data_IF_543023826652
#
_entry.id   IF_543023826652
#
_cell.length_a   1.000
_cell.length_b   1.000
_cell.length_c   1.000
_cell.angle_alpha   90.00
_cell.angle_beta   90.00
_cell.angle_gamma   90.00
#
_symmetry.space_group_name_H-M   'P 1'
#
loop_
_entity.id
_entity.type
_entity.pdbx_description
1 polymer ?
#
# COMPACT_ATOMS: atom_id res chain seq x y z
N UNK A 1 -9.16 29.22 -53.29
CA UNK A 1 -9.92 28.61 -52.18
C UNK A 1 -9.17 27.54 -51.31
N UNK A 2 -8.51 28.73 -50.33
CA UNK A 2 -8.14 27.58 -49.29
C UNK A 2 -9.02 26.81 -48.15
N UNK A 3 -9.01 25.89 -48.33
CA UNK A 3 -9.19 24.95 -47.59
C UNK A 3 -8.77 24.70 -45.73
N UNK A 4 -9.32 25.32 -44.99
CA UNK A 4 -8.92 25.44 -43.80
C UNK A 4 -8.99 24.19 -42.86
N UNK A 5 -7.50 23.30 -42.72
CA UNK A 5 -8.20 22.20 -42.41
C UNK A 5 -7.91 22.84 -40.89
N UNK A 6 -9.10 22.51 -40.44
CA UNK A 6 -9.75 22.70 -38.58
C UNK A 6 -9.77 21.62 -37.97
N UNK A 7 -8.39 21.00 -37.78
CA UNK A 7 -8.29 19.52 -37.06
C UNK A 7 -8.43 19.92 -35.51
N UNK A 8 -9.42 19.63 -34.68
CA UNK A 8 -9.04 19.74 -33.52
C UNK A 8 -7.82 19.13 -32.87
N UNK A 9 -7.11 20.02 -31.51
CA UNK A 9 -6.03 19.66 -31.25
C UNK A 9 -6.48 18.61 -30.44
N UNK A 10 -5.05 17.26 -30.54
CA UNK A 10 -5.22 16.65 -29.77
C UNK A 10 -5.80 16.46 -28.43
N UNK A 11 -5.65 17.43 -27.03
CA UNK A 11 -5.99 17.09 -26.46
C UNK A 11 -7.91 17.57 -25.98
N UNK A 12 -8.34 18.02 -27.13
CA UNK A 12 -10.04 18.06 -27.26
C UNK A 12 -10.30 16.63 -27.80
N UNK A 13 -9.85 16.29 -28.48
CA UNK A 13 -10.43 14.88 -28.54
C UNK A 13 -9.77 13.51 -27.87
N UNK A 14 -9.45 14.02 -26.93
CA UNK A 14 -8.76 13.09 -25.52
C UNK A 14 -9.80 13.45 -24.39
N UNK A 15 -10.04 14.66 -24.99
CA UNK A 15 -11.12 15.05 -23.40
C UNK A 15 -12.95 14.47 -23.93
N UNK A 16 -13.11 14.53 -25.14
CA UNK A 16 -14.75 13.34 -25.57
C UNK A 16 -14.13 11.90 -25.67
N UNK A 17 -12.72 11.85 -25.11
CA UNK A 17 -12.78 10.16 -25.26
C UNK A 17 -13.38 9.70 -23.84
N UNK A 18 -14.55 9.99 -23.33
CA UNK A 18 -15.29 9.31 -22.28
C UNK A 18 -14.98 10.29 -20.61
N UNK A 19 -15.92 11.06 -20.52
CA UNK A 19 -16.06 11.57 -19.22
C UNK A 19 -16.25 10.25 -18.35
N UNK A 20 -15.27 10.24 -17.67
CA UNK A 20 -15.48 9.11 -16.61
C UNK A 20 -15.84 9.93 -15.76
N UNK A 21 -17.56 9.38 -15.92
CA UNK A 21 -18.18 10.18 -14.12
C UNK A 21 -17.22 9.97 -12.77
N UNK A 22 -16.92 11.21 -12.37
CA UNK A 22 -15.55 10.95 -11.49
C UNK A 22 -16.71 10.31 -10.38
N UNK A 23 -16.42 9.26 -9.52
CA UNK A 23 -17.10 8.89 -8.66
C UNK A 23 -17.68 9.75 -7.70
N UNK A 24 -18.88 9.32 -7.41
CA UNK A 24 -19.78 10.43 -6.57
C UNK A 24 -18.94 10.14 -4.95
N UNK A 25 -17.58 10.94 -4.78
CA UNK A 25 -16.93 10.60 -3.70
C UNK A 25 -17.65 11.17 -2.96
N UNK A 26 -17.61 10.66 -1.21
CA UNK A 26 -18.12 11.44 0.09
C UNK A 26 -16.64 11.82 0.30
N UNK A 27 -15.46 11.93 0.25
CA UNK A 27 -14.54 12.73 0.72
C UNK A 27 -14.55 13.80 0.95
N UNK A 28 -13.99 14.69 1.69
CA UNK A 28 -14.30 16.12 1.75
C UNK A 28 -13.46 16.77 0.86
N UNK A 29 -14.07 17.82 0.02
CA UNK A 29 -13.39 18.62 -0.91
C UNK A 29 -11.99 18.76 -1.32
N UNK A 30 -11.69 19.79 0.10
CA UNK A 30 -10.62 19.67 0.43
C UNK A 30 -9.52 18.61 0.50
N UNK A 31 -9.83 17.93 0.98
CA UNK A 31 -9.20 16.47 1.34
C UNK A 31 -8.94 15.87 -0.28
N UNK A 32 -10.09 16.04 -1.34
CA UNK A 32 -9.73 14.98 -2.24
C UNK A 32 -8.80 16.12 -3.50
N UNK A 33 -9.05 17.28 -3.14
CA UNK A 33 -8.18 18.20 -4.11
C UNK A 33 -6.61 18.22 -3.81
N UNK A 34 -6.26 17.65 -2.33
CA UNK A 34 -4.89 17.48 -2.19
C UNK A 34 -4.44 16.44 -2.65
N UNK A 35 -5.58 15.45 -2.08
CA UNK A 35 -5.03 13.76 -2.65
C UNK A 35 -4.75 14.02 -4.55
N UNK A 36 -5.50 14.44 -5.18
CA UNK A 36 -5.54 14.60 -6.48
C UNK A 36 -3.62 15.11 -6.98
N UNK A 37 -3.77 16.57 -6.45
CA UNK A 37 -2.26 17.03 -5.94
C UNK A 37 -1.02 16.29 -6.24
N UNK A 38 -1.83 14.99 -5.25
CA UNK A 38 -0.33 13.55 -5.12
C UNK A 38 -0.71 13.20 -5.96
N UNK A 39 -0.91 13.04 -6.96
CA UNK A 39 -1.21 12.07 -8.17
C UNK A 39 -2.53 11.02 -7.50
N UNK A 40 -3.21 10.73 -6.64
CA UNK A 40 -4.11 9.93 -6.41
C UNK A 40 -5.12 9.55 -7.58
N UNK A 41 -5.72 8.86 -7.70
CA UNK A 41 -7.02 8.45 -8.48
C UNK A 41 -7.80 8.10 -7.51
N UNK A 42 -8.79 9.02 -7.19
CA UNK A 42 -10.19 8.74 -6.37
C UNK A 42 -11.01 7.05 -7.25
N UNK A 43 -11.41 6.16 -5.85
CA UNK A 43 -11.84 5.36 -6.51
C UNK A 43 -13.33 4.94 -5.66
N UNK A 44 -14.77 4.54 -6.05
CA UNK A 44 -15.83 4.36 -4.97
C UNK A 44 -16.16 6.17 -4.40
N UNK A 45 -16.27 5.73 -3.20
CA UNK A 45 -16.93 6.49 -2.25
C UNK A 45 -15.97 7.07 -1.31
N UNK A 46 -14.88 6.62 -1.00
CA UNK A 46 -13.92 6.58 -0.01
C UNK A 46 -12.26 6.39 -0.78
N UNK A 47 -12.76 5.66 -1.40
CA UNK A 47 -10.79 4.68 -1.91
C UNK A 47 -10.57 5.78 -3.10
N UNK A 48 -9.17 5.06 -3.08
CA UNK A 48 -8.37 5.91 -4.10
C UNK A 48 -7.25 4.89 -4.52
N UNK A 49 -6.43 5.25 -5.43
CA UNK A 49 -5.51 4.45 -6.54
C UNK A 49 -4.10 5.54 -6.56
N UNK A 50 -2.80 5.09 -6.13
CA UNK A 50 -1.61 5.52 -6.53
C UNK A 50 -1.07 4.81 -7.05
N UNK A 51 0.13 5.28 -8.06
CA UNK A 51 1.43 4.82 -8.54
C UNK A 51 2.39 4.50 -7.70
N UNK A 52 2.62 3.58 -6.88
CA UNK A 52 4.21 3.59 -6.58
C UNK A 52 5.06 3.77 -6.85
N UNK A 53 6.15 4.74 -5.95
CA UNK A 53 7.47 4.81 -6.44
C UNK A 53 8.27 3.27 -7.16
N UNK A 54 8.38 2.28 -6.34
CA UNK A 54 8.98 0.83 -7.03
C UNK A 54 8.35 0.86 -8.64
N UNK A 55 6.90 0.65 -8.36
CA UNK A 55 6.38 0.47 -9.63
C UNK A 55 6.78 1.40 -10.74
N UNK A 56 6.97 2.56 -10.18
CA UNK A 56 7.42 3.66 -11.39
C UNK A 56 9.36 3.07 -11.65
N UNK A 57 10.09 2.98 -10.92
CA UNK A 57 11.18 2.12 -10.96
C UNK A 57 11.43 1.11 -11.72
N UNK A 58 10.57 0.37 -11.19
CA UNK A 58 10.30 -1.32 -11.82
C UNK A 58 10.43 -1.00 -13.42
N UNK A 59 9.47 -0.18 -13.74
CA UNK A 59 9.14 0.01 -15.58
C UNK A 59 10.25 0.92 -16.16
N UNK A 60 10.55 1.85 -15.46
CA UNK A 60 11.60 3.28 -15.96
C UNK A 60 13.05 2.25 -16.15
N UNK A 61 13.36 1.73 -14.74
CA UNK A 61 14.98 1.61 -14.58
C UNK A 61 15.30 -0.19 -14.11
N UNK A 62 13.95 -0.55 -14.32
CA UNK A 62 14.03 -2.44 -13.98
C UNK A 62 14.39 -2.78 -12.45
N UNK A 63 14.06 -1.36 -11.43
CA UNK A 63 14.81 -1.48 -10.01
C UNK A 63 13.42 -2.20 -9.40
N UNK A 64 13.71 -2.74 -8.53
CA UNK A 64 12.30 -3.50 -7.93
C UNK A 64 12.47 -3.19 -6.35
N UNK A 65 11.03 -2.92 -5.98
CA UNK A 65 10.57 -2.79 -4.72
C UNK A 65 11.71 -3.99 -3.30
N UNK A 66 11.31 -3.60 -2.40
CA UNK A 66 11.76 -4.62 -1.31
C UNK A 66 11.16 -5.67 -1.04
N UNK A 67 9.87 -5.48 -1.22
CA UNK A 67 9.09 -6.82 -1.40
C UNK A 67 9.22 -7.69 -2.65
N UNK A 68 9.79 -7.10 -3.79
CA UNK A 68 10.29 -7.61 -4.99
C UNK A 68 11.29 -8.89 -4.39
N UNK A 69 12.40 -7.86 -3.52
CA UNK A 69 13.68 -8.71 -3.16
C UNK A 69 13.21 -9.76 -2.16
N UNK A 70 12.55 -9.65 -0.98
CA UNK A 70 12.20 -10.34 0.19
C UNK A 70 10.88 -11.25 0.23
N UNK A 71 10.40 -11.38 -0.87
CA UNK A 71 8.88 -11.90 -1.43
C UNK A 71 8.84 -12.36 -2.90
N UNK A 72 9.37 -11.96 -3.39
CA UNK A 72 9.46 -12.72 -5.13
C UNK A 72 8.59 -11.87 -6.03
N UNK A 73 7.64 -10.57 -6.02
CA UNK A 73 6.95 -9.80 -5.97
C UNK A 73 7.17 -9.14 -7.90
N UNK A 74 6.17 -9.07 -8.88
CA UNK A 74 7.23 -8.16 -9.35
C UNK A 74 6.11 -7.10 -9.55
N UNK A 75 7.21 -5.78 -9.01
CA UNK A 75 6.85 -4.47 -8.74
C UNK A 75 5.76 -3.67 -9.80
N UNK A 76 6.52 -3.69 -10.95
CA UNK A 76 5.58 -3.52 -12.03
C UNK A 76 3.98 -3.63 -12.43
N UNK A 77 3.48 -5.11 -11.41
CA UNK A 77 2.23 -5.63 -11.47
C UNK A 77 1.72 -5.30 -10.15
N UNK A 78 2.13 -4.40 -9.40
CA UNK A 78 1.84 -4.31 -8.18
C UNK A 78 0.70 -2.88 -8.04
N UNK A 79 -0.92 -2.94 -8.07
CA UNK A 79 -1.35 -1.81 -7.58
C UNK A 79 -1.23 -1.84 -6.58
N UNK A 80 -0.61 -0.41 -5.90
CA UNK A 80 -1.32 0.42 -4.38
C UNK A 80 -2.55 0.54 -4.64
N UNK A 81 -3.77 0.60 -3.25
CA UNK A 81 -4.62 0.88 -3.28
C UNK A 81 -5.46 1.08 -1.94
N UNK A 82 -6.31 1.47 -1.78
CA UNK A 82 -6.70 1.54 -0.42
C UNK A 82 -8.26 1.98 -0.57
N UNK A 83 -9.29 1.64 0.36
CA UNK A 83 -10.46 1.27 0.26
C UNK A 83 -10.83 2.62 0.68
N UNK A 84 -10.28 3.32 1.54
CA UNK A 84 -10.59 4.67 2.54
C UNK A 84 -9.25 5.45 2.71
N UNK A 85 -9.47 6.28 2.15
CA UNK A 85 -8.33 6.92 1.85
C UNK A 85 -8.24 8.37 2.81
N UNK A 86 -9.48 9.19 3.20
CA UNK A 86 -9.60 9.52 3.73
C UNK A 86 -9.97 9.73 5.54
N UNK A 87 -9.87 8.05 6.05
CA UNK A 87 -10.30 8.02 7.48
C UNK A 87 -9.03 6.95 7.94
N UNK A 88 -8.67 6.99 9.21
CA UNK A 88 -7.89 6.22 9.83
C UNK A 88 -8.07 6.60 11.71
N UNK A 89 -8.43 5.79 12.31
CA UNK A 89 -9.00 5.75 13.69
C UNK A 89 -7.24 6.20 14.45
N UNK A 90 -6.30 6.18 14.16
CA UNK A 90 -5.20 6.90 14.53
C UNK A 90 -4.24 7.89 13.75
N UNK A 91 -3.96 9.04 14.73
CA UNK A 91 -2.76 10.38 13.76
C UNK A 91 -1.59 10.10 14.40
N UNK A 92 -0.74 9.27 13.66
CA UNK A 92 0.99 8.98 13.64
C UNK A 92 1.41 9.88 13.38
N UNK A 93 2.07 10.50 14.27
CA UNK A 93 3.39 11.24 14.13
C UNK A 93 4.02 11.54 12.54
N UNK A 94 4.76 10.01 12.76
CA UNK A 94 5.26 9.59 11.43
C UNK A 94 4.54 9.11 10.24
N UNK A 95 3.39 9.56 10.33
CA UNK A 95 2.39 9.19 8.56
C UNK A 95 2.78 10.13 7.86
N UNK A 96 2.94 10.07 6.63
CA UNK A 96 3.54 10.91 5.14
C UNK A 96 2.65 11.11 4.35
N UNK A 97 1.18 10.49 4.68
CA UNK A 97 0.25 10.79 4.42
C UNK A 97 -0.56 12.19 4.53
N UNK A 98 -1.40 12.67 3.68
CA UNK A 98 -1.96 13.83 3.72
C UNK A 98 -3.16 12.60 5.07
N UNK A 99 -3.27 14.28 6.12
CA UNK A 99 -4.35 13.91 7.27
C UNK A 99 -5.52 13.17 6.80
N UNK A 100 -6.02 12.64 7.58
CA UNK A 100 -7.16 12.12 7.93
C UNK A 100 -8.23 12.73 8.25
N UNK A 101 -9.60 12.52 7.49
CA UNK A 101 -10.89 13.12 8.68
C UNK A 101 -11.04 12.93 10.09
N UNK A 102 -11.60 14.09 10.64
CA UNK A 102 -11.54 13.81 12.33
C UNK A 102 -12.56 12.37 12.49
N UNK A 103 -13.99 12.72 12.29
CA UNK A 103 -15.22 11.92 12.23
C UNK A 103 -14.51 10.36 11.32
N UNK A 104 -15.01 9.21 12.12
CA UNK A 104 -15.62 7.93 11.57
C UNK A 104 -16.10 8.10 10.43
N UNK A 105 -15.97 7.53 9.34
CA UNK A 105 -16.86 7.44 8.05
C UNK A 105 -17.39 6.15 8.14
N UNK A 106 -18.74 5.38 8.34
CA UNK A 106 -19.03 4.00 7.32
C UNK A 106 -18.51 4.16 5.95
N UNK A 107 -17.80 3.05 5.54
CA UNK A 107 -16.80 2.74 4.51
C UNK A 107 -17.73 1.04 4.24
N UNK A 108 -18.57 1.53 3.02
CA UNK A 108 -19.36 0.18 2.26
C UNK A 108 -19.88 -0.08 0.96
N UNK A 109 -18.34 0.62 0.33
CA UNK A 109 -18.50 0.55 -1.44
C UNK A 109 -18.53 -0.76 -1.79
N UNK A 110 -19.48 -1.10 -2.49
CA UNK A 110 -19.72 -2.64 -3.28
C UNK A 110 -18.02 -2.84 -3.86
N UNK A 111 -17.49 -3.96 -2.91
CA UNK A 111 -16.28 -4.45 -2.98
C UNK A 111 -15.81 -4.77 -4.34
N UNK A 112 -16.93 -5.18 -5.50
CA UNK A 112 -16.45 -5.95 -7.03
C UNK A 112 -16.24 -4.30 -8.14
N UNK A 113 -17.09 -3.50 -8.03
CA UNK A 113 -17.36 -2.55 -8.34
C UNK A 113 -15.71 -1.76 -7.91
N UNK A 114 -15.65 -1.78 -6.14
CA UNK A 114 -14.40 -1.01 -6.10
C UNK A 114 -13.15 -1.45 -6.98
N UNK A 115 -13.50 -2.75 -6.70
CA UNK A 115 -12.18 -3.73 -7.40
C UNK A 115 -11.40 -3.21 -8.95
N UNK A 116 -13.01 -3.28 -9.57
CA UNK A 116 -12.60 -2.59 -11.19
C UNK A 116 -12.36 -1.11 -11.40
N UNK A 117 -12.81 -0.61 -10.91
CA UNK A 117 -12.83 0.87 -10.54
C UNK A 117 -10.78 1.00 -10.63
N UNK A 118 -10.57 0.31 -9.54
CA UNK A 118 -9.28 0.24 -8.66
C UNK A 118 -8.12 -0.12 -9.83
N UNK A 119 -8.25 -1.15 -10.82
CA UNK A 119 -7.92 -1.62 -11.83
C UNK A 119 -7.99 -0.59 -13.09
N UNK A 120 -8.92 -0.47 -13.30
CA UNK A 120 -9.10 1.19 -14.35
C UNK A 120 -8.85 2.29 -13.99
N UNK A 121 -8.52 2.64 -12.98
CA UNK A 121 -7.62 3.71 -12.29
C UNK A 121 -6.04 3.17 -12.35
N UNK A 122 -5.50 2.46 -11.93
CA UNK A 122 -4.32 1.86 -12.31
C UNK A 122 -3.76 1.51 -13.56
N UNK A 123 -4.68 0.82 -14.32
CA UNK A 123 -4.63 0.96 -16.17
C UNK A 123 -4.33 2.67 -16.74
N UNK A 124 -4.95 3.88 -16.12
CA UNK A 124 -5.02 5.33 -16.11
C UNK A 124 -4.10 5.79 -15.98
N UNK A 125 -3.39 5.56 -14.73
CA UNK A 125 -2.20 5.99 -14.22
C UNK A 125 -1.02 5.32 -15.01
N UNK A 126 -1.04 4.37 -15.23
CA UNK A 126 0.19 3.56 -16.19
C UNK A 126 0.09 4.55 -17.49
N UNK A 127 -1.03 5.04 -18.23
CA UNK A 127 -0.40 4.94 -19.82
C UNK A 127 0.71 6.28 -19.81
N UNK A 128 0.77 6.63 -19.36
CA UNK A 128 2.29 7.97 -19.43
C UNK A 128 3.18 7.26 -19.15
N UNK A 129 3.60 5.83 -19.34
CA UNK A 129 4.72 4.72 -19.35
C UNK A 129 4.57 4.22 -20.48
N UNK A 130 3.23 3.98 -21.08
CA UNK A 130 3.20 3.11 -22.43
C UNK A 130 3.83 4.43 -23.28
N UNK A 131 5.00 5.48 -23.73
CA UNK A 131 5.39 5.99 -24.66
C UNK A 131 7.20 6.54 -24.12
N UNK A 132 7.29 5.90 -22.91
CA UNK A 132 8.35 6.08 -22.17
C UNK A 132 9.46 5.56 -22.83
N UNK A 133 10.43 5.51 -23.26
CA UNK A 133 11.51 5.53 -24.36
C UNK A 133 12.06 4.20 -23.45
N UNK A 134 12.60 4.53 -21.74
CA UNK A 134 13.10 3.36 -21.19
C UNK A 134 12.38 2.39 -20.77
N UNK A 135 10.66 2.62 -21.16
CA UNK A 135 9.78 1.74 -20.69
C UNK A 135 9.85 0.44 -21.56
N UNK A 136 10.31 -1.06 -22.04
CA UNK A 136 9.98 -1.79 -22.56
C UNK A 136 8.18 -2.13 -22.42
N UNK A 137 7.95 -1.96 -23.87
CA UNK A 137 6.18 -2.20 -24.02
C UNK A 137 5.78 -3.39 -23.17
N UNK A 138 6.35 -4.73 -24.18
CA UNK A 138 5.76 -5.74 -22.62
C UNK A 138 5.49 -5.64 -21.47
N UNK A 139 6.70 -5.08 -20.76
CA UNK A 139 6.71 -4.88 -18.93
C UNK A 139 5.66 -3.80 -18.92
N UNK A 140 5.20 -2.93 -19.70
CA UNK A 140 4.45 -1.51 -19.34
C UNK A 140 2.51 -2.56 -19.76
N UNK A 141 2.81 -3.29 -20.87
CA UNK A 141 1.68 -4.49 -21.00
C UNK A 141 1.12 -5.48 -19.71
N UNK A 142 2.12 -5.72 -19.63
CA UNK A 142 2.19 -6.68 -17.93
C UNK A 142 1.75 -5.76 -16.68
N UNK A 143 2.02 -4.96 -17.16
CA UNK A 143 1.99 -4.02 -15.98
C UNK A 143 0.44 -3.78 -15.58
N UNK A 144 -0.23 -3.74 -16.90
CA UNK A 144 -1.61 -3.48 -17.41
C UNK A 144 -2.35 -4.45 -16.52
N UNK A 145 -2.03 -5.31 -15.83
CA UNK A 145 -3.12 -6.39 -15.38
C UNK A 145 -2.49 -6.66 -14.28
N UNK A 146 -2.68 -6.61 -12.72
CA UNK A 146 -2.22 -6.10 -11.94
C UNK A 146 -1.96 -7.78 -10.96
N UNK A 147 -1.02 -8.50 -10.42
CA UNK A 147 -1.02 -9.34 -10.30
C UNK A 147 -0.91 -9.74 -8.38
N UNK A 148 -0.45 -8.26 -7.94
CA UNK A 148 -0.68 -7.64 -7.00
C UNK A 148 -1.21 -6.53 -6.46
N UNK A 149 -2.21 -6.67 -5.26
CA UNK A 149 -2.77 -5.41 -4.88
C UNK A 149 -1.97 -5.22 -3.32
N UNK A 150 -1.52 -4.15 -2.59
CA UNK A 150 -0.82 -3.36 -2.04
C UNK A 150 -2.20 -2.51 -0.95
N UNK A 151 -2.87 -3.07 -0.36
CA UNK A 151 -3.72 -2.05 0.51
C UNK A 151 -3.21 -1.16 1.35
N UNK A 152 -2.71 -0.46 1.09
CA UNK A 152 -1.45 0.55 2.47
C UNK A 152 -1.00 1.33 1.61
N UNK A 153 -2.66 2.12 1.26
CA UNK A 153 -2.05 3.86 0.29
C UNK A 153 -2.20 4.58 1.68
N UNK A 154 -3.25 4.87 2.18
CA UNK A 154 -3.71 6.17 3.16
C UNK A 154 -5.10 5.17 3.60
N UNK A 155 -5.37 5.82 5.45
CA UNK A 155 -6.47 5.22 6.03
C UNK A 155 -6.25 4.19 6.56
N UNK A 156 -7.28 3.50 7.31
CA UNK A 156 -6.96 2.54 7.93
C UNK A 156 -7.89 1.10 7.35
N UNK A 157 -7.19 0.02 6.78
CA UNK A 157 -8.25 -0.27 5.66
C UNK A 157 -9.44 -1.35 6.62
N UNK A 158 -8.98 -1.94 7.60
CA UNK A 158 -10.30 -2.30 8.47
C UNK A 158 -11.68 -1.66 8.91
N UNK A 159 -11.34 -0.60 8.32
CA UNK A 159 -12.71 0.42 8.91
C UNK A 159 -13.50 -0.23 7.62
N UNK A 160 -12.84 -0.70 6.60
CA UNK A 160 -13.75 -1.26 5.41
C UNK A 160 -15.02 -2.34 5.47
N UNK A 161 -16.00 -1.94 5.77
CA UNK A 161 -17.01 -3.34 6.73
C UNK A 161 -17.27 -4.61 5.68
N UNK A 162 -16.56 -4.07 4.02
CA UNK A 162 -16.43 -5.11 2.85
C UNK A 162 -15.40 -5.85 2.89
N UNK A 163 -14.58 -5.60 3.86
CA UNK A 163 -13.13 -5.61 3.10
C UNK A 163 -12.80 -7.55 3.06
N UNK A 164 -13.34 -8.78 3.67
CA UNK A 164 -13.14 -9.84 3.49
C UNK A 164 -13.84 -10.13 1.89
N UNK A 165 -14.94 -9.82 1.49
CA UNK A 165 -15.33 -9.61 0.20
C UNK A 165 -14.43 -9.31 -0.33
N UNK A 166 -14.13 -7.95 -0.76
CA UNK A 166 -12.75 -7.44 -1.09
C UNK A 166 -11.34 -7.93 -1.54
N UNK A 167 -11.29 -8.79 -0.68
CA UNK A 167 -10.12 -9.44 -0.80
C UNK A 167 -10.12 -10.86 -1.77
N UNK A 168 -11.25 -11.55 -1.19
CA UNK A 168 -11.89 -13.09 -2.08
C UNK A 168 -11.80 -12.69 -3.33
N UNK A 169 -12.57 -11.51 -4.24
CA UNK A 169 -12.80 -10.68 -5.40
C UNK A 169 -11.04 -10.98 -6.31
N UNK A 170 -10.50 -10.45 -5.60
CA UNK A 170 -9.11 -9.81 -5.74
C UNK A 170 -8.56 -11.88 -5.72
N UNK A 171 -8.34 -12.64 -5.07
CA UNK A 171 -7.71 -13.63 -5.16
C UNK A 171 -8.82 -14.29 -6.45
N UNK A 172 -9.76 -14.04 -6.50
CA UNK A 172 -10.79 -14.82 -8.02
C UNK A 172 -10.00 -14.35 -9.10
N UNK A 173 -9.56 -13.38 -8.91
CA UNK A 173 -8.96 -12.93 -10.00
C UNK A 173 -7.55 -13.29 -10.19
N UNK A 174 -7.16 -13.98 -9.90
CA UNK A 174 -5.59 -14.47 -9.45
C UNK A 174 -4.77 -13.30 -8.93
N UNK A 175 -4.81 -12.28 -8.29
CA UNK A 175 -4.48 -11.54 -8.11
C UNK A 175 -4.24 -11.49 -6.16
N UNK A 176 -2.92 -11.55 -5.77
CA UNK A 176 -2.25 -11.61 -4.22
C UNK A 176 -2.48 -10.41 -3.59
N UNK A 177 -2.81 -10.41 -2.38
CA UNK A 177 -3.44 -9.36 -1.26
C UNK A 177 -2.40 -9.27 -0.35
N UNK A 178 -1.65 -7.82 -0.20
CA UNK A 178 -1.00 -7.02 1.14
C UNK A 178 -2.13 -6.45 1.33
N UNK A 179 -2.46 -6.76 2.98
CA UNK A 179 -3.31 -6.25 3.79
C UNK A 179 -2.30 -5.16 4.68
N UNK A 180 -2.22 -4.00 5.04
CA UNK A 180 -1.61 -3.25 5.70
C UNK A 180 -2.57 -2.79 6.79
N UNK A 181 -2.63 -3.09 8.04
CA UNK A 181 -3.29 -2.56 9.13
C UNK A 181 -2.58 -2.18 10.38
N UNK A 182 -3.00 -0.45 11.42
CA UNK A 182 -2.48 -0.55 12.71
C UNK A 182 -2.84 -1.82 13.76
N UNK A 183 -3.76 -2.80 13.30
CA UNK A 183 -3.58 -3.64 14.39
C UNK A 183 -4.81 -3.75 15.02
N UNK A 184 -5.55 -2.01 15.37
CA UNK A 184 -6.11 -1.58 16.34
C UNK A 184 -7.51 -2.16 16.48
N UNK A 185 -8.12 -2.85 15.59
CA UNK A 185 -9.33 -3.73 15.63
C UNK A 185 -9.35 -5.04 15.49
N UNK A 186 -9.18 -6.01 16.42
CA UNK A 186 -8.95 -7.31 16.15
C UNK A 186 -9.91 -8.69 15.72
N UNK A 187 -11.51 -7.95 16.22
CA UNK A 187 -12.70 -8.42 15.59
C UNK A 187 -12.85 -8.41 14.43
N UNK A 188 -12.29 -7.57 13.60
CA UNK A 188 -12.44 -7.24 12.24
C UNK A 188 -11.50 -8.48 11.40
N UNK A 189 -10.07 -8.61 12.23
CA UNK A 189 -9.36 -9.59 11.70
C UNK A 189 -9.46 -10.55 11.90
N UNK A 190 -10.05 -10.84 13.20
CA UNK A 190 -11.23 -12.93 13.85
C UNK A 190 -11.79 -13.17 12.57
N UNK A 191 -12.70 -11.76 12.39
CA UNK A 191 -13.85 -12.60 11.43
C UNK A 191 -13.79 -12.35 10.25
N UNK A 192 -12.39 -12.01 9.21
CA UNK A 192 -12.25 -11.71 8.18
C UNK A 192 -13.24 -13.30 7.56
N UNK A 193 -13.96 -13.38 6.73
CA UNK A 193 -14.33 -14.75 6.01
C UNK A 193 -13.39 -15.22 4.86
N UNK A 194 -12.13 -14.32 4.31
CA UNK A 194 -11.15 -14.39 3.30
C UNK A 194 -10.31 -13.47 3.82
N UNK A 195 -8.83 -14.47 4.27
CA UNK A 195 -7.54 -13.66 4.74
C UNK A 195 -7.04 -12.98 3.23
N UNK A 196 -6.06 -12.16 3.86
CA UNK A 196 -5.25 -11.62 2.65
C UNK A 196 -4.12 -12.44 2.29
N UNK A 197 -3.60 -12.24 1.14
CA UNK A 197 -2.33 -13.53 0.86
C UNK A 197 -1.23 -13.24 1.87
N UNK A 198 -0.87 -11.90 2.57
CA UNK A 198 0.08 -11.46 3.59
C UNK A 198 -0.41 -9.84 4.29
N UNK A 199 -0.59 -10.39 5.60
CA UNK A 199 -1.15 -9.65 6.65
C UNK A 199 0.01 -9.14 7.17
N UNK A 200 -0.14 -7.97 7.07
CA UNK A 200 1.17 -7.27 7.65
C UNK A 200 0.56 -6.12 8.86
N UNK A 201 0.38 -6.54 10.37
CA UNK A 201 -0.05 -5.63 11.61
C UNK A 201 1.53 -4.60 11.52
N UNK A 202 1.41 -3.50 11.50
CA UNK A 202 2.08 -2.52 12.41
C UNK A 202 2.13 -1.94 13.65
N UNK A 203 3.23 -2.59 13.89
CA UNK A 203 3.74 -2.69 15.59
C UNK A 203 4.53 -1.76 15.74
N UNK A 204 4.50 0.16 15.36
CA UNK A 204 5.22 0.80 15.49
C UNK A 204 6.16 1.51 16.84
N UNK A 205 5.10 1.09 17.42
CA UNK A 205 5.86 1.53 19.36
C UNK A 205 5.99 0.15 19.76
N UNK A 206 7.47 0.19 20.70
CA UNK A 206 7.63 -0.93 21.68
C UNK A 206 6.54 -1.11 22.95
N UNK A 207 5.56 -0.15 23.16
CA UNK A 207 5.00 -0.05 24.27
C UNK A 207 4.33 1.08 24.53
N UNK A 208 3.21 1.02 25.01
CA UNK A 208 1.91 1.65 25.80
C UNK A 208 1.94 3.22 25.39
N UNK A 209 3.26 3.90 26.29
CA UNK A 209 3.73 5.06 26.59
C UNK A 209 3.91 5.45 24.90
N UNK A 210 4.95 5.01 24.25
CA UNK A 210 5.80 5.51 23.37
C UNK A 210 4.71 5.19 22.36
N UNK A 211 3.56 4.30 22.13
CA UNK A 211 2.38 4.01 21.70
C UNK A 211 1.75 5.36 21.61
N UNK A 212 1.46 5.93 22.97
CA UNK A 212 0.26 7.12 22.74
C UNK A 212 0.90 8.15 22.19
N UNK A 213 2.03 8.46 22.43
CA UNK A 213 3.07 9.50 21.96
C UNK A 213 2.99 9.51 20.52
N UNK A 214 3.28 8.40 19.88
CA UNK A 214 3.67 8.50 18.24
C UNK A 214 2.17 7.88 17.18
N UNK A 215 1.46 7.45 18.08
CA UNK A 215 0.94 6.78 17.13
C UNK A 215 -0.48 7.65 17.35
N UNK A 216 -0.63 8.04 18.31
CA UNK A 216 -1.96 8.76 18.59
C UNK A 216 -3.49 8.60 18.38
N UNK A 217 -3.83 7.33 19.37
CA UNK A 217 -5.06 6.91 19.64
C UNK A 217 -6.52 8.39 19.35
N UNK A 218 -7.44 8.55 18.07
CA UNK A 218 -8.25 9.46 17.86
C UNK A 218 -9.13 9.02 18.58
N UNK A 219 -9.81 8.00 19.01
CA UNK A 219 -11.24 7.56 19.21
C UNK A 219 -11.06 6.61 20.28
N UNK A 220 -10.32 5.85 20.68
CA UNK A 220 -10.10 4.89 21.77
C UNK A 220 -8.57 4.30 22.40
N UNK A 221 -9.06 5.18 23.17
CA UNK A 221 -7.32 4.94 24.06
C UNK A 221 -7.08 3.26 24.66
N UNK A 222 -7.41 2.50 24.18
CA UNK A 222 -7.35 1.20 24.85
C UNK A 222 -6.68 0.22 22.69
N UNK A 223 -6.43 1.24 22.00
CA UNK A 223 -5.83 0.95 20.85
C UNK A 223 -4.30 0.63 20.92
N UNK A 224 -3.28 0.38 21.55
CA UNK A 224 -2.67 -0.47 22.21
C UNK A 224 -2.80 -1.75 22.85
N UNK A 225 -3.29 -2.03 23.79
CA UNK A 225 -4.12 -2.83 23.47
C UNK A 225 -4.98 -4.06 22.93
N UNK A 226 -5.55 -3.49 22.09
CA UNK A 226 -6.27 -3.96 21.03
C UNK A 226 -5.05 -4.13 20.41
N UNK A 227 -3.79 -3.82 20.00
CA UNK A 227 -2.89 -4.21 19.02
C UNK A 227 -2.55 -5.53 19.77
N UNK A 228 -1.98 -5.46 20.77
CA UNK A 228 -1.73 -6.88 21.34
C UNK A 228 -2.81 -8.09 21.39
N UNK A 229 -4.06 -7.34 21.46
CA UNK A 229 -4.57 -8.76 20.90
C UNK A 229 -4.93 -9.15 19.71
N UNK A 230 -4.60 -8.17 18.87
CA UNK A 230 -4.27 -8.89 17.01
C UNK A 230 -3.14 -9.69 16.97
N UNK A 231 -1.82 -9.36 17.82
CA UNK A 231 -0.81 -10.56 17.73
C UNK A 231 -1.09 -11.39 18.54
N UNK A 232 -1.96 -11.50 18.94
CA UNK A 232 -2.26 -12.50 19.83
C UNK A 232 -3.14 -13.22 19.09
N UNK A 233 -3.99 -12.82 18.31
CA UNK A 233 -4.56 -14.09 16.92
C UNK A 233 -3.64 -14.33 15.80
N UNK A 234 -2.22 -13.28 15.75
CA UNK A 234 -1.74 -13.98 14.62
C UNK A 234 -1.35 -15.47 14.00
N UNK A 235 -0.45 -16.09 15.30
CA UNK A 235 -0.58 -17.72 15.18
C UNK A 235 -1.46 -18.85 14.99
N UNK A 236 -2.48 -18.17 14.72
CA UNK A 236 -4.13 -18.94 14.75
C UNK A 236 -4.59 -18.51 13.32
N UNK A 237 -4.22 -17.60 12.30
CA UNK A 237 -4.51 -17.61 11.61
C UNK A 237 -4.01 -18.01 10.14
N UNK A 238 -4.25 -18.90 9.02
CA UNK A 238 -4.05 -19.52 8.13
C UNK A 238 -3.82 -18.26 6.93
N UNK A 239 -2.64 -17.19 7.41
CA UNK A 239 -2.05 -16.62 6.37
C UNK A 239 -1.02 -15.99 6.74
N UNK A 240 -0.09 -15.39 5.77
CA UNK A 240 1.41 -15.60 5.85
C UNK A 240 1.40 -14.08 6.84
N UNK A 241 1.90 -13.89 7.80
CA UNK A 241 1.84 -12.74 8.86
C UNK A 241 3.49 -12.14 8.84
N UNK A 242 3.20 -10.74 8.70
CA UNK A 242 4.24 -9.62 8.95
C UNK A 242 4.09 -8.67 10.07
N UNK A 243 5.12 -8.81 10.96
CA UNK A 243 5.28 -7.88 12.44
C UNK A 243 6.22 -6.56 11.00
N UNK A 244 5.36 -4.97 11.09
CA UNK A 244 6.61 -4.26 10.71
C UNK A 244 6.57 -3.20 11.99
N UNK A 245 8.21 -2.80 12.00
CA UNK A 245 8.00 -1.93 12.69
C UNK A 245 8.83 -0.34 11.90
N UNK A 246 8.06 0.60 12.46
CA UNK A 246 8.78 1.64 11.59
C UNK A 246 9.59 2.45 13.01
N UNK A 247 10.75 2.51 12.82
CA UNK A 247 11.80 2.56 13.78
C UNK A 247 12.24 4.37 13.48
N UNK A 248 11.66 5.41 14.81
CA UNK A 248 11.99 6.26 14.18
C UNK A 248 13.29 6.43 15.36
N UNK A 249 14.19 7.48 15.44
CA UNK A 249 15.54 7.90 16.32
C UNK A 249 15.03 8.49 17.24
N UNK A 250 15.03 8.29 18.27
CA UNK A 250 14.82 9.21 19.67
C UNK A 250 13.54 8.89 20.35
N UNK A 251 12.63 8.05 19.48
CA UNK A 251 11.11 7.90 19.60
C UNK A 251 11.33 6.22 19.70
N UNK A 252 11.14 5.12 18.62
CA UNK A 252 10.87 4.31 19.35
C UNK A 252 12.27 3.19 18.45
N UNK A 253 13.37 3.24 18.03
CA UNK A 253 14.32 3.24 17.51
C UNK A 253 15.24 2.89 18.83
N UNK A 254 15.61 1.38 19.01
CA UNK A 254 16.41 0.81 20.27
C UNK A 254 16.04 0.07 21.12
N UNK A 255 14.77 -0.07 21.32
CA UNK A 255 13.71 -1.00 22.29
C UNK A 255 13.66 -2.01 21.80
N UNK A 256 14.70 -3.05 21.37
CA UNK A 256 14.32 -4.24 20.94
C UNK A 256 14.26 -5.13 21.76
N UNK A 257 14.33 -4.91 22.67
CA UNK A 257 13.70 -6.18 24.25
C UNK A 257 12.15 -5.97 24.49
N UNK A 258 11.25 -4.73 23.82
CA UNK A 258 10.53 -4.47 24.24
C UNK A 258 9.26 -5.21 23.07
N UNK A 259 10.00 -4.77 21.79
CA UNK A 259 9.78 -5.61 20.38
C UNK A 259 9.27 -6.87 20.55
N UNK A 260 10.53 -7.24 21.17
CA UNK A 260 10.66 -8.89 20.95
C UNK A 260 9.66 -9.67 22.12
N UNK A 261 8.94 -8.98 22.78
CA UNK A 261 7.96 -9.13 23.98
C UNK A 261 7.20 -9.07 22.73
N UNK A 262 7.05 -8.11 21.82
CA UNK A 262 5.42 -8.32 21.13
C UNK A 262 5.79 -8.70 19.65
N UNK A 263 6.56 -8.95 19.29
CA UNK A 263 6.79 -10.20 18.20
C UNK A 263 7.45 -12.06 18.58
N UNK A 264 7.44 -11.88 20.02
CA UNK A 264 6.89 -13.30 20.61
C UNK A 264 5.68 -13.85 20.93
N UNK A 265 4.58 -12.66 20.91
CA UNK A 265 3.37 -13.51 21.24
C UNK A 265 2.67 -13.05 19.69
N UNK A 266 3.33 -12.63 18.86
CA UNK A 266 2.91 -12.76 17.49
C UNK A 266 3.71 -14.07 16.77
N UNK A 267 4.64 -14.27 17.38
CA UNK A 267 4.81 -15.34 16.08
C UNK A 267 5.23 -15.24 14.66
N UNK A 268 5.23 -14.26 14.06
CA UNK A 268 4.90 -13.78 12.45
C UNK A 268 5.82 -14.81 12.01
N UNK A 269 5.74 -14.54 10.33
CA UNK A 269 6.30 -15.73 9.70
C UNK A 269 7.53 -14.47 9.23
N UNK A 270 7.35 -12.92 9.18
CA UNK A 270 8.63 -12.51 9.00
C UNK A 270 8.55 -10.64 10.26
N UNK A 271 9.26 -10.41 10.43
CA UNK A 271 9.39 -8.98 10.74
C UNK A 271 9.89 -7.84 10.29
N UNK A 272 9.77 -7.23 9.47
CA UNK A 272 10.14 -5.94 8.69
C UNK A 272 10.37 -4.70 9.78
N UNK A 273 11.99 -4.52 9.85
CA UNK A 273 12.44 -3.56 10.81
C UNK A 273 12.72 -2.42 9.44
N UNK A 274 12.02 -1.17 9.63
CA UNK A 274 11.82 -0.48 8.50
C UNK A 274 12.03 0.99 9.38
N UNK A 275 13.42 1.76 8.55
CA UNK A 275 13.22 3.17 9.19
C UNK A 275 12.54 3.78 8.59
N UNK A 276 12.01 5.19 9.91
CA UNK A 276 11.09 6.21 9.19
C UNK A 276 12.11 7.23 8.09
N UNK A 277 10.99 7.36 7.43
CA UNK A 277 11.60 8.45 6.21
C UNK A 277 10.86 9.53 6.34
N UNK A 278 12.03 10.99 6.65
CA UNK A 278 10.99 12.25 6.14
C UNK A 278 11.07 12.71 5.42
N UNK A 279 10.03 12.78 4.90
CA UNK A 279 9.12 12.98 3.71
C UNK A 279 7.65 13.35 3.99
N UNK A 280 6.62 13.77 3.35
CA UNK A 280 5.44 14.94 3.46
C UNK A 280 4.94 15.43 4.12
N UNK A 281 3.76 14.70 5.06
CA UNK A 281 3.14 15.01 6.16
C UNK A 281 3.60 15.23 7.30
N UNK A 282 5.19 14.34 8.09
CA UNK A 282 5.24 13.93 8.99
C UNK A 282 6.44 14.73 9.39
N UNK A 283 6.93 15.52 8.10
CA UNK A 283 7.85 16.95 8.48
C UNK A 283 7.67 17.74 9.56
N UNK A 284 6.04 17.74 9.73
CA UNK A 284 5.43 18.88 10.71
C UNK A 284 5.76 18.33 12.22
N UNK A 285 5.80 16.90 12.52
CA UNK A 285 5.90 16.31 13.83
C UNK A 285 6.96 16.05 13.65
N UNK A 286 8.52 15.53 12.71
CA UNK A 286 9.54 15.28 13.01
C UNK A 286 10.74 16.41 12.20
N UNK A 287 11.76 16.11 12.46
CA UNK A 287 13.11 16.73 11.78
C UNK A 287 14.11 15.12 11.01
N UNK A 288 14.89 15.66 10.15
CA UNK A 288 15.40 14.49 9.38
C UNK A 288 16.36 13.82 10.43
N UNK A 289 16.68 14.25 11.79
CA UNK A 289 17.54 13.39 12.98
C UNK A 289 16.69 12.42 13.35
N UNK A 290 15.49 12.43 13.08
CA UNK A 290 14.52 10.99 13.25
C UNK A 290 14.50 10.28 12.35
N UNK A 291 15.25 10.18 10.97
CA UNK A 291 15.25 9.58 10.00
C UNK A 291 16.55 8.31 10.54
N UNK A 292 17.09 6.96 10.89
CA UNK A 292 17.84 6.12 11.37
C UNK A 292 18.37 5.98 10.01
N UNK A 293 19.89 6.02 9.88
CA UNK A 293 20.34 5.51 8.61
C UNK A 293 20.09 3.92 8.32
N UNK A 294 20.64 3.27 7.71
CA UNK A 294 20.75 1.80 7.07
C UNK A 294 21.29 0.81 8.15
N UNK A 295 22.21 1.34 8.27
CA UNK A 295 23.06 1.05 9.10
C UNK A 295 22.57 0.96 10.86
N UNK A 296 21.64 1.82 11.49
CA UNK A 296 21.13 2.19 12.25
C UNK A 296 20.12 0.73 12.38
N UNK A 297 19.08 0.84 11.38
CA UNK A 297 18.01 -0.28 10.92
C UNK A 297 18.84 -1.54 11.25
N UNK A 298 19.68 -2.06 10.74
CA UNK A 298 20.35 -3.43 10.57
C UNK A 298 21.38 -4.10 11.88
N UNK A 299 21.32 -2.51 13.04
CA UNK A 299 22.22 -2.68 14.07
C UNK A 299 20.68 -2.91 15.17
N UNK A 300 19.70 -2.32 15.03
CA UNK A 300 18.52 -2.52 15.12
C UNK A 300 18.21 -4.53 15.56
N UNK A 301 18.21 -4.46 13.87
CA UNK A 301 17.83 -6.09 13.37
C UNK A 301 18.17 -7.24 14.29
N UNK A 302 19.62 -6.75 13.80
CA UNK A 302 20.67 -8.06 14.91
C UNK A 302 20.47 -7.89 16.15
N UNK A 303 19.69 -6.82 16.78
CA UNK A 303 19.57 -6.94 18.17
C UNK A 303 18.32 -7.75 18.46
N UNK A 304 17.69 -7.54 17.51
CA UNK A 304 16.44 -8.08 17.56
C UNK A 304 16.23 -9.60 17.29
N UNK A 305 16.57 -9.75 16.43
CA UNK A 305 16.63 -11.71 15.70
C UNK A 305 16.79 -12.18 16.94
N UNK A 306 17.92 -12.61 17.56
CA UNK A 306 18.23 -13.86 18.37
C UNK A 306 17.18 -13.55 19.71
N UNK A 307 16.46 -12.73 20.08
CA UNK A 307 15.59 -12.40 20.93
C UNK A 307 14.09 -13.14 20.19
N UNK A 308 13.88 -13.53 19.26
CA UNK A 308 12.64 -14.14 18.66
C UNK A 308 13.01 -15.12 17.95
N UNK A 309 14.26 -15.77 18.34
CA UNK A 309 14.76 -16.77 17.69
C UNK A 309 14.46 -17.40 16.39
N UNK A 310 14.96 -15.60 15.26
CA UNK A 310 14.99 -15.84 14.15
C UNK A 310 16.33 -15.40 13.82
N UNK A 311 16.46 -14.81 12.43
CA UNK A 311 17.66 -14.29 11.85
C UNK A 311 17.61 -13.33 10.62
N UNK A 312 18.31 -12.21 10.66
CA UNK A 312 18.25 -11.40 9.29
C UNK A 312 18.57 -12.12 8.28
N UNK A 313 17.73 -12.26 7.16
CA UNK A 313 17.42 -12.64 6.08
C UNK A 313 17.94 -11.82 4.69
N UNK A 314 17.53 -10.48 4.86
CA UNK A 314 17.70 -9.72 3.93
C UNK A 314 17.65 -8.60 4.14
N UNK A 315 18.18 -7.47 3.21
CA UNK A 315 17.91 -6.17 3.36
C UNK A 315 17.99 -5.11 2.21
N UNK A 316 17.18 -3.87 2.23
CA UNK A 316 17.27 -2.88 1.48
C UNK A 316 18.21 -1.62 1.67
N UNK A 317 19.12 -1.16 1.32
CA UNK A 317 20.05 0.17 1.77
C UNK A 317 18.82 1.08 1.16
N UNK A 318 18.46 1.70 -0.37
CA UNK A 318 17.69 2.37 -0.34
C UNK A 318 16.24 2.24 0.09
N UNK A 319 15.78 1.67 1.17
CA UNK A 319 14.29 1.49 1.50
C UNK A 319 14.11 1.58 3.32
N UNK A 320 15.59 1.60 3.70
CA UNK A 320 16.03 1.03 4.74
C UNK A 320 15.22 0.31 6.02
N UNK A 321 15.33 -0.89 5.24
CA UNK A 321 14.63 -2.20 5.48
C UNK A 321 15.49 -3.65 5.99
N UNK A 322 14.97 -4.02 6.98
CA UNK A 322 15.51 -5.21 7.03
C UNK A 322 14.55 -6.28 7.36
N UNK A 323 14.65 -7.97 6.85
CA UNK A 323 13.92 -8.70 6.80
C UNK A 323 13.93 -9.73 7.72
N UNK A 324 13.63 -10.23 8.91
CA UNK A 324 13.77 -11.02 9.82
C UNK A 324 12.98 -11.75 9.81
N UNK A 325 13.63 -13.44 9.70
CA UNK A 325 12.53 -14.60 9.55
C UNK A 325 13.37 -15.91 10.09
N UNK A 326 12.70 -16.99 9.65
CA UNK A 326 13.58 -18.55 9.69
C UNK A 326 14.00 -18.60 8.64
N UNK A 327 12.84 -18.38 7.43
CA UNK A 327 13.24 -18.55 5.90
C UNK A 327 12.86 -17.79 4.74
N UNK A 328 13.62 -17.69 3.64
CA UNK A 328 13.06 -17.18 2.56
C UNK A 328 11.91 -17.89 1.60
N UNK A 329 10.76 -17.29 1.64
CA UNK A 329 9.06 -17.87 1.51
C UNK A 329 8.79 -17.08 0.03
N UNK A 330 8.79 -17.24 -0.95
CA UNK A 330 8.18 -16.58 -2.05
C UNK A 330 6.50 -16.66 -2.21
N UNK A 331 6.23 -15.34 -2.49
CA UNK A 331 4.76 -15.32 -2.39
C UNK A 331 4.06 -16.17 -3.68
N UNK A 332 3.04 -17.34 -3.39
CA UNK A 332 2.36 -17.66 -4.66
C UNK A 332 1.00 -17.20 -4.82
N UNK A 333 1.09 -16.62 -5.95
CA UNK A 333 -0.54 -16.36 -6.81
C UNK A 333 -1.38 -17.09 -6.52
N UNK A 334 -3.00 -16.57 -6.28
CA UNK A 334 -3.49 -16.95 -5.88
C UNK A 334 -4.35 -17.78 -7.48
N UNK A 335 -5.04 -18.96 -6.91
CA UNK A 335 -4.78 -19.64 -8.64
C UNK A 335 -6.62 -18.63 -9.12
N UNK A 336 -6.43 -18.18 -10.44
CA UNK A 336 -7.37 -17.65 -11.13
C UNK A 336 -8.69 -18.41 -11.43
N UNK A 337 -9.86 -17.51 -11.00
CA UNK A 337 -11.17 -17.90 -11.44
C UNK A 337 -11.97 -17.22 -12.55
N UNK A 338 -11.51 -15.80 -12.08
CA UNK A 338 -12.20 -14.97 -13.34
C UNK A 338 -11.42 -14.18 -13.86
N UNK A 339 -11.62 -14.11 -15.23
CA UNK A 339 -10.94 -13.15 -16.03
C UNK A 339 -11.51 -11.38 -15.79
N UNK A 340 -10.88 -10.20 -15.69
CA UNK A 340 -10.78 -9.03 -15.66
C UNK A 340 -11.68 -9.03 -17.07
N UNK A 341 -12.57 -7.91 -16.93
CA UNK A 341 -13.83 -7.38 -18.36
C UNK A 341 -12.54 -6.54 -18.88
N UNK A 342 -13.03 -7.06 -19.91
CA UNK A 342 -12.16 -6.85 -21.85
C UNK A 342 -12.27 -5.64 -22.05
N UNK A 343 -13.27 -4.60 -21.27
CA UNK A 343 -13.61 -3.21 -21.95
C UNK A 343 -13.24 -2.13 -20.20
N UNK A 344 -12.23 -2.90 -19.67
CA UNK A 344 -11.84 -1.89 -18.38
C UNK A 344 -10.41 -1.12 -18.81
N UNK A 345 -10.90 -1.02 -20.16
CA UNK A 345 -9.82 0.17 -20.93
C UNK A 345 -8.63 -0.16 -21.02
N UNK A 346 -7.96 -0.44 -21.94
CA UNK A 346 -6.56 -1.13 -22.37
C UNK A 346 -6.49 0.15 -23.28
N UNK A 347 -5.85 1.32 -22.94
CA UNK A 347 -5.23 2.08 -24.10
C UNK A 347 -4.72 1.59 -25.12
N UNK A 348 -5.68 0.78 -26.46
CA UNK A 348 -5.23 0.23 -27.22
C UNK A 348 -4.01 1.48 -28.10
N UNK A 349 -3.38 0.22 -28.53
CA UNK A 349 -1.90 1.78 -29.10
C UNK A 349 -2.27 2.02 -30.13
N UNK A 350 -2.77 3.27 -30.17
CA UNK A 350 -2.71 3.78 -31.47
C UNK A 350 -1.43 3.66 -31.88
N UNK A 351 -1.40 2.81 -33.63
CA UNK A 351 -0.28 2.94 -34.26
C UNK A 351 -0.20 4.79 -34.78
N UNK A 352 0.66 5.50 -33.58
CA UNK A 352 0.85 6.40 -34.69
C UNK A 352 2.10 6.34 -35.78
N UNK A 353 1.66 6.96 -36.75
CA UNK A 353 2.45 6.99 -37.94
C UNK A 353 2.78 7.79 -37.81
N UNK A 354 4.05 8.42 -37.58
CA UNK A 354 4.51 9.57 -37.50
C UNK A 354 4.44 10.22 -38.98
N UNK A 355 4.33 11.45 -39.49
CA UNK A 355 4.09 11.90 -40.82
C UNK A 355 5.89 12.15 -41.07
N UNK A 356 6.21 11.80 -42.40
CA UNK A 356 7.25 11.62 -43.37
C UNK A 356 7.83 13.11 -43.57
N UNK A 357 8.66 13.59 -42.57
CA UNK A 357 8.64 14.96 -42.69
C UNK A 357 10.08 14.82 -44.29
#
# INVERSE_FOLDING_TARGET
MEESSDTAPLWELMSELMPMQNPVTKIEPKIAARLAKQSYHLVGEHGGVKVCHWTKQSLIADRSCYKGTFYGIESHGCMQMAPNVDTCNLACTYCWREPHSDALTKIDDDPYELFLQSVKAHRRLLTGFGGHPSVPREKWLDAQDPKHVAISLNGEPTLYSRLGEFLDICHQHGVSTFLVTNGSLPKVIENLDTLPTQLYVSVDAPNKEIFDRICKPKFDQSAFEKLEQTLELLPSLDTRTVCRHTLIKGESLGHWKDYARLDNIADPDFIEAKGYIYVGNSQSNHTIENMPSHDEVMDFSRNLAPLVGREVLSDRRESRVALIGKEMIPITLPTKIRDLPKDLGIAKPQKFTLPQL
#
